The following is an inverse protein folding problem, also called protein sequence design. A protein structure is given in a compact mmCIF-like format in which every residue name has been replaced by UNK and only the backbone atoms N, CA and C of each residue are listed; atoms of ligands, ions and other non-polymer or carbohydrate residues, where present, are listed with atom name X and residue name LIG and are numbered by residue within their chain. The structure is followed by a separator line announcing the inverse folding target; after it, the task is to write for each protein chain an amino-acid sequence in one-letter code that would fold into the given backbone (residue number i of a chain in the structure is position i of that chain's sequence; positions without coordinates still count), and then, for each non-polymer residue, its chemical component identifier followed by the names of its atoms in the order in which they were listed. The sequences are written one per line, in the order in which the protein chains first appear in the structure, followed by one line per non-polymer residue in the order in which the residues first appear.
data_IF_720790943268
#
_entry.id   IF_720790943268
#
_cell.length_a   1.000
_cell.length_b   1.000
_cell.length_c   1.000
_cell.angle_alpha   90.00
_cell.angle_beta   90.00
_cell.angle_gamma   90.00
#
_symmetry.space_group_name_H-M   'P 1'
#
loop_
_entity.id
_entity.type
_entity.pdbx_description
1 polymer ?
#
# COMPACT_ATOMS: atom_id res chain seq x y z
N UNK A 1 2.54 -17.69 4.94
CA UNK A 1 1.57 -17.44 4.87
C UNK A 1 0.89 -16.38 4.16
N UNK A 2 -0.02 -16.47 3.19
CA UNK A 2 -0.68 -15.70 1.94
C UNK A 2 -0.93 -13.91 2.40
N UNK A 3 -0.45 -12.79 2.26
CA UNK A 3 -0.57 -11.63 3.07
C UNK A 3 -1.74 -11.33 1.57
N UNK A 4 -2.61 -11.00 2.22
CA UNK A 4 -4.21 -10.55 1.59
C UNK A 4 -4.39 -9.16 1.68
N UNK A 5 -4.82 -8.40 0.99
CA UNK A 5 -5.45 -7.09 1.31
C UNK A 5 -7.01 -7.13 1.09
N UNK A 6 -8.27 -7.34 1.50
CA UNK A 6 -9.54 -7.16 1.59
C UNK A 6 -10.04 -5.47 1.24
N UNK A 7 -10.56 -4.78 0.05
CA UNK A 7 -10.78 -3.86 -0.20
C UNK A 7 -12.55 -3.75 -0.77
N UNK A 8 -12.65 -2.15 -0.78
CA UNK A 8 -14.19 -2.32 -1.48
C UNK A 8 -13.92 -0.87 -2.24
N UNK A 9 -14.07 -1.06 -3.71
CA UNK A 9 -14.46 -0.13 -4.67
C UNK A 9 -15.61 0.01 -4.91
N UNK A 10 -16.56 0.83 -4.96
CA UNK A 10 -17.76 1.41 -5.48
C UNK A 10 -18.91 0.36 -5.27
N UNK A 11 -18.49 -0.27 -4.01
CA UNK A 11 -19.66 -1.77 -4.06
C UNK A 11 -19.45 -3.12 -4.30
N UNK A 12 -18.49 -2.72 -5.18
CA UNK A 12 -17.68 -4.22 -5.34
C UNK A 12 -16.48 -5.13 -4.49
N UNK A 13 -16.71 -6.13 -3.72
CA UNK A 13 -15.29 -6.28 -3.23
C UNK A 13 -14.68 -7.00 -3.74
N UNK A 14 -13.23 -6.52 -3.57
CA UNK A 14 -11.66 -7.50 -4.13
C UNK A 14 -11.11 -7.63 -2.75
N UNK A 15 -10.09 -8.35 -3.15
CA UNK A 15 -9.24 -8.94 -2.64
C UNK A 15 -7.61 -8.85 -3.93
N UNK A 16 -6.86 -8.53 -2.94
CA UNK A 16 -4.53 -8.09 -3.38
C UNK A 16 -4.23 -9.26 -2.04
N UNK A 17 -3.20 -10.24 -3.40
CA UNK A 17 -2.75 -11.01 -2.79
C UNK A 17 -1.23 -9.71 -3.01
N UNK A 18 -0.97 -9.24 -1.55
CA UNK A 18 -0.09 -8.73 -1.48
C UNK A 18 1.50 -9.60 -1.75
N UNK A 19 1.48 -10.73 -1.71
CA UNK A 19 2.55 -11.51 -1.77
C UNK A 19 2.99 -11.35 -3.35
N UNK A 20 2.41 -11.08 -4.37
CA UNK A 20 2.83 -10.55 -5.27
C UNK A 20 3.31 -9.41 -5.70
N UNK A 21 2.78 -8.21 -5.08
CA UNK A 21 3.47 -6.94 -5.50
C UNK A 21 4.84 -6.74 -5.35
N UNK A 22 5.46 -6.60 -6.15
CA UNK A 22 6.70 -6.27 -6.39
C UNK A 22 7.15 -4.45 -6.05
N UNK A 23 5.85 -3.84 -7.06
CA UNK A 23 6.54 -2.31 -6.74
C UNK A 23 4.95 -1.80 -6.33
N UNK A 24 5.39 -0.20 -5.59
CA UNK A 24 4.46 0.43 -5.17
C UNK A 24 4.79 1.63 -5.77
N UNK A 25 3.44 2.46 -6.58
CA UNK A 25 3.51 4.03 -6.89
C UNK A 25 2.22 4.56 -6.55
N UNK A 26 2.91 5.80 -5.21
CA UNK A 26 1.59 5.80 -4.79
C UNK A 26 1.45 7.36 -5.60
N UNK A 27 0.45 7.59 -6.37
CA UNK A 27 -0.13 9.08 -6.66
C UNK A 27 -0.69 9.67 -5.90
N UNK A 28 -1.31 10.76 -5.84
CA UNK A 28 -2.49 12.03 -5.34
C UNK A 28 -3.35 11.56 -4.77
N UNK A 29 -4.08 10.64 -5.54
CA UNK A 29 -5.70 10.16 -5.38
C UNK A 29 -5.24 8.68 -5.56
N UNK A 30 -4.66 8.25 -6.13
CA UNK A 30 -4.06 6.46 -5.99
C UNK A 30 -2.96 5.56 -5.87
N UNK A 31 -2.95 4.49 -5.49
CA UNK A 31 -2.11 3.64 -5.52
C UNK A 31 -1.88 2.83 -6.31
N UNK A 32 -1.08 2.86 -7.12
CA UNK A 32 -0.94 1.74 -8.45
C UNK A 32 0.60 0.52 -7.79
N UNK A 33 -0.26 -0.17 -7.72
CA UNK A 33 0.83 -1.78 -7.47
C UNK A 33 0.91 -2.05 -8.65
N UNK A 34 2.26 -2.76 -8.62
CA UNK A 34 2.62 -3.79 -9.92
C UNK A 34 2.70 -5.29 -9.18
N UNK A 35 1.85 -6.26 -9.95
CA UNK A 35 2.32 -7.16 -9.40
C UNK A 35 2.94 -8.47 -10.24
N UNK A 36 3.30 -9.20 -9.64
CA UNK A 36 3.78 -10.36 -10.81
C UNK A 36 3.07 -10.72 -11.46
N UNK A 37 3.76 -10.93 -12.92
CA UNK A 37 3.05 -11.50 -14.23
C UNK A 37 2.65 -9.98 -15.12
N UNK A 38 3.25 -8.85 -14.34
CA UNK A 38 2.78 -7.66 -15.70
C UNK A 38 1.42 -7.42 -16.09
N UNK A 39 0.60 -7.75 -14.28
CA UNK A 39 -0.54 -7.36 -13.87
C UNK A 39 -0.15 -5.69 -12.96
N UNK A 40 -1.11 -4.39 -13.26
CA UNK A 40 -1.34 -3.47 -12.47
C UNK A 40 -2.64 -3.73 -11.77
N UNK A 41 -2.53 -2.95 -11.02
CA UNK A 41 -3.59 -2.63 -9.97
C UNK A 41 -3.39 -0.78 -9.66
N UNK A 42 -4.62 -0.17 -10.06
CA UNK A 42 -4.96 0.86 -8.96
C UNK A 42 -5.56 0.56 -8.13
N UNK A 43 -5.79 1.59 -7.02
CA UNK A 43 -6.38 1.37 -5.78
C UNK A 43 -6.50 3.05 -5.73
N UNK A 44 -8.29 3.34 -5.45
CA UNK A 44 -8.34 4.73 -5.45
C UNK A 44 -9.72 4.54 -4.26
N UNK A 45 -9.95 5.53 -3.63
CA UNK A 45 -10.92 6.04 -2.43
C UNK A 45 -10.01 6.15 -0.53
N UNK A 46 -10.82 5.48 -0.45
CA UNK A 46 -11.21 5.20 1.23
C UNK A 46 -9.33 3.94 1.84
N UNK A 47 -9.62 3.45 0.86
CA UNK A 47 -8.47 2.35 0.93
C UNK A 47 -7.03 2.58 0.45
N UNK A 48 -7.07 3.85 0.01
CA UNK A 48 -5.15 3.97 -0.44
C UNK A 48 -4.65 4.15 1.05
N UNK A 49 -5.24 4.95 2.18
CA UNK A 49 -4.47 5.33 3.23
C UNK A 49 -4.25 3.73 3.88
N UNK A 50 -5.10 2.81 4.26
CA UNK A 50 -5.06 1.76 4.69
C UNK A 50 -4.15 0.70 4.24
N UNK A 51 -4.54 0.62 2.93
CA UNK A 51 -3.77 -0.18 2.08
C UNK A 51 -2.19 0.65 2.14
N UNK A 52 -1.84 1.61 1.80
CA UNK A 52 -0.39 2.37 2.24
C UNK A 52 0.28 1.83 3.78
N UNK A 53 -0.48 2.05 4.70
CA UNK A 53 0.20 1.37 5.64
C UNK A 53 0.44 0.17 5.82
N UNK A 54 -0.63 -1.05 5.49
CA UNK A 54 0.01 -2.30 5.42
C UNK A 54 1.17 -2.70 4.30
N UNK A 55 1.17 -1.88 2.89
CA UNK A 55 2.50 -1.95 2.56
C UNK A 55 3.82 -1.78 3.29
N UNK A 56 3.36 -0.28 3.59
CA UNK A 56 4.76 -0.23 3.96
C UNK A 56 5.14 -0.77 5.60
N UNK A 57 4.39 -1.64 6.26
CA UNK A 57 4.75 -2.56 7.14
C UNK A 57 5.19 -3.99 6.87
N UNK A 58 5.10 -4.02 5.44
CA UNK A 58 5.69 -5.20 4.44
C UNK A 58 6.80 -4.73 4.03
N UNK A 59 7.14 -4.02 4.12
CA UNK A 59 9.02 -3.51 3.07
C UNK A 59 8.89 -3.79 1.65
N UNK A 60 7.74 -3.60 1.48
CA UNK A 60 7.61 -3.11 -0.17
C UNK A 60 8.85 -2.50 -0.83
N UNK A 61 9.12 -1.89 -1.81
CA UNK A 61 9.65 -0.90 -2.42
C UNK A 61 9.19 0.33 -2.56
N UNK A 62 8.93 0.84 -1.72
CA UNK A 62 8.40 2.17 -2.08
C UNK A 62 9.03 3.20 -3.34
N UNK A 63 8.77 4.19 -4.73
CA UNK A 63 9.42 5.11 -4.95
C UNK A 63 10.18 5.38 -3.76
N UNK A 64 11.78 6.27 -3.83
CA UNK A 64 12.31 7.15 -3.09
C UNK A 64 11.50 8.34 -2.50
N UNK A 65 10.94 8.91 -3.21
CA UNK A 65 10.13 10.13 -3.01
C UNK A 65 9.25 9.71 -1.66
N UNK A 66 8.86 8.96 -1.39
CA UNK A 66 8.11 8.51 -0.14
C UNK A 66 8.91 8.54 1.18
N UNK A 67 10.00 7.85 1.00
CA UNK A 67 11.15 7.20 1.78
C UNK A 67 11.65 8.37 3.15
N UNK A 68 11.49 9.74 1.93
CA UNK A 68 12.00 11.24 2.94
C UNK A 68 10.73 11.74 4.08
N UNK A 69 9.63 11.24 3.60
CA UNK A 69 8.41 11.94 4.10
C UNK A 69 8.24 11.59 5.47
N UNK A 70 9.63 11.17 6.25
CA UNK A 70 9.80 11.22 7.64
C UNK A 70 8.95 12.56 8.61
N UNK A 71 8.19 13.59 8.02
CA UNK A 71 7.08 14.38 8.79
C UNK A 71 5.97 14.01 9.59
N UNK A 72 5.58 12.78 8.49
CA UNK A 72 4.17 12.02 9.50
C UNK A 72 4.79 11.33 10.46
N UNK A 73 5.83 10.99 10.65
CA UNK A 73 6.50 10.03 11.68
C UNK A 73 6.98 10.77 13.24
N UNK A 74 5.68 12.21 13.14
CA UNK A 74 6.04 13.18 14.64
C UNK A 74 4.70 12.72 15.17
N UNK A 75 3.62 12.11 14.56
CA UNK A 75 2.06 11.46 15.47
C UNK A 75 2.44 10.36 16.68
N UNK A 76 2.96 9.71 16.17
CA UNK A 76 2.98 7.89 17.12
C UNK A 76 4.64 8.02 17.46
N UNK A 77 4.95 7.79 18.96
CA UNK A 77 6.25 6.98 19.22
C UNK A 77 6.39 5.84 19.15
N UNK A 78 7.62 5.70 18.76
CA UNK A 78 7.65 3.73 18.87
C UNK A 78 7.40 3.18 20.72
N UNK A 79 6.29 2.77 21.08
CA UNK A 79 5.69 2.02 21.80
C UNK A 79 6.79 1.10 21.97
N UNK A 80 7.57 0.86 23.29
CA UNK A 80 8.41 -0.06 23.48
C UNK A 80 7.92 -1.54 23.83
N UNK A 81 8.81 -1.98 23.46
CA UNK A 81 9.16 -3.82 23.94
C UNK A 81 10.27 -3.61 23.92
#
# INVERSE_FOLDING_TARGET
MANFYYGSDSGQNYWINLNHVYFVNPEENRLILKMLGDYVIAVEGDDIIALKQVLWSQTLNWEDEFRDDKRTMKMFPPGRR
#
